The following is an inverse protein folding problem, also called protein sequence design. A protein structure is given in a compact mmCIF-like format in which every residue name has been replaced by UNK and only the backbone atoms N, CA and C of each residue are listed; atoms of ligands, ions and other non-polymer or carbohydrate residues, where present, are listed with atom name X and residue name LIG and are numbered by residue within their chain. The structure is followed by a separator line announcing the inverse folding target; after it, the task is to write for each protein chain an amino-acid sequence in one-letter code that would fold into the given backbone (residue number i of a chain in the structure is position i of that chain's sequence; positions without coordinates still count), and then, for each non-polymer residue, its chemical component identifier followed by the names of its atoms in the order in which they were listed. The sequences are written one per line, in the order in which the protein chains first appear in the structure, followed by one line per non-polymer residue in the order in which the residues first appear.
data_IF_026787904954
#
_entry.id   IF_026787904954
#
_cell.length_a   1.000
_cell.length_b   1.000
_cell.length_c   1.000
_cell.angle_alpha   90.00
_cell.angle_beta   90.00
_cell.angle_gamma   90.00
#
_symmetry.space_group_name_H-M   'P 1'
#
loop_
_entity.id
_entity.type
_entity.pdbx_description
1 polymer ?
#
# COMPACT_ATOMS: atom_id res chain seq x y z
N UNK A 1 7.17 18.37 -10.48
CA UNK A 1 6.33 17.38 -10.14
C UNK A 1 6.39 16.12 -10.93
N UNK A 2 6.35 15.86 -12.37
CA UNK A 2 6.25 15.17 -13.32
C UNK A 2 7.38 14.07 -12.70
N UNK A 3 8.61 14.01 -12.33
CA UNK A 3 9.88 12.87 -12.03
C UNK A 3 8.90 12.76 -10.59
N UNK A 4 9.16 12.98 -9.64
CA UNK A 4 8.52 12.82 -8.06
C UNK A 4 6.87 11.52 -8.50
N UNK A 5 5.79 12.19 -9.54
CA UNK A 5 5.03 10.76 -9.58
C UNK A 5 5.31 9.89 -10.21
N UNK A 6 6.18 10.65 -11.12
CA UNK A 6 6.64 8.84 -12.00
C UNK A 6 7.64 8.11 -10.63
N UNK A 7 8.29 8.72 -10.00
CA UNK A 7 8.97 7.89 -9.06
C UNK A 7 8.14 6.72 -8.40
N UNK A 8 7.35 7.10 -7.83
CA UNK A 8 6.11 6.92 -6.66
C UNK A 8 5.04 5.77 -8.07
N UNK A 9 5.21 6.42 -8.79
CA UNK A 9 4.50 5.22 -9.90
C UNK A 9 5.28 4.35 -10.00
N UNK A 10 6.34 3.98 -10.20
CA UNK A 10 7.36 3.05 -10.69
C UNK A 10 7.56 2.42 -9.37
N UNK A 11 7.78 3.03 -8.61
CA UNK A 11 7.64 2.29 -7.05
C UNK A 11 7.02 1.22 -6.75
N UNK A 12 5.12 1.82 -6.74
CA UNK A 12 4.06 1.48 -6.61
C UNK A 12 3.92 -0.06 -7.70
N UNK A 13 4.07 0.27 -8.98
CA UNK A 13 4.41 -0.49 -10.21
C UNK A 13 5.09 -1.92 -9.53
N UNK A 14 6.42 -1.65 -9.13
CA UNK A 14 7.43 -2.70 -8.57
C UNK A 14 6.91 -3.34 -7.32
N UNK A 15 6.88 -2.50 -6.20
CA UNK A 15 6.15 -2.51 -5.19
C UNK A 15 4.73 -4.35 -5.37
N UNK A 16 4.14 -3.50 -6.34
CA UNK A 16 2.79 -4.43 -6.56
C UNK A 16 3.16 -5.85 -7.27
N UNK A 17 4.06 -5.52 -8.38
CA UNK A 17 4.54 -6.79 -9.43
C UNK A 17 5.27 -8.17 -8.46
N UNK A 18 6.09 -7.22 -7.40
CA UNK A 18 6.90 -8.01 -6.77
C UNK A 18 5.98 -9.09 -5.54
N UNK A 19 4.55 -8.06 -5.00
CA UNK A 19 3.65 -8.29 -4.29
C UNK A 19 2.79 -9.47 -4.79
N UNK A 20 2.29 -9.30 -6.27
CA UNK A 20 1.63 -10.01 -7.17
C UNK A 20 2.85 -11.84 -7.59
N UNK A 21 3.96 -11.45 -7.76
CA UNK A 21 4.64 -12.65 -7.46
C UNK A 21 4.74 -13.34 -6.74
N UNK A 22 4.96 -13.00 -5.07
CA UNK A 22 5.09 -13.76 -4.51
C UNK A 22 3.30 -14.47 -3.61
N UNK A 23 2.44 -12.83 -3.95
CA UNK A 23 0.88 -13.76 -3.45
C UNK A 23 0.37 -15.31 -3.46
N UNK A 24 0.96 -15.60 -4.90
CA UNK A 24 0.58 -17.20 -5.38
C UNK A 24 1.18 -17.82 -4.68
N UNK A 25 2.33 -18.26 -4.22
CA UNK A 25 3.06 -18.60 -2.95
C UNK A 25 2.90 -18.84 -1.61
N UNK A 26 1.79 -17.94 -1.46
CA UNK A 26 1.63 -17.14 0.00
C UNK A 26 0.59 -18.23 0.00
N UNK A 27 0.40 -18.51 1.59
CA UNK A 27 -0.68 -19.77 1.77
C UNK A 27 -1.95 -18.59 2.09
N UNK A 28 -3.19 -19.19 1.22
CA UNK A 28 -4.51 -19.23 1.74
C UNK A 28 -4.70 -17.95 2.87
N UNK A 29 -4.01 -18.27 4.13
CA UNK A 29 -4.30 -18.23 5.21
C UNK A 29 -3.32 -16.42 5.51
N UNK A 30 -2.15 -16.40 4.71
CA UNK A 30 -1.64 -15.31 4.65
C UNK A 30 -2.22 -14.08 3.44
N UNK A 31 -2.38 -14.74 2.47
CA UNK A 31 -3.24 -13.64 1.73
C UNK A 31 -4.39 -13.12 2.58
N UNK A 32 -5.22 -13.75 3.41
CA UNK A 32 -6.17 -13.05 4.40
C UNK A 32 -5.34 -12.65 5.11
N UNK A 33 -4.60 -12.42 5.88
CA UNK A 33 -3.91 -11.56 6.66
C UNK A 33 -3.34 -10.20 5.88
N UNK A 34 -2.53 -10.46 4.34
CA UNK A 34 -2.04 -9.46 3.67
C UNK A 34 -3.74 -8.29 3.45
N UNK A 35 -4.60 -8.70 3.51
CA UNK A 35 -5.75 -8.36 3.24
C UNK A 35 -6.25 -7.33 4.26
N UNK A 36 -5.72 -7.78 5.25
CA UNK A 36 -6.33 -7.62 6.90
C UNK A 36 -5.58 -6.19 7.40
N UNK A 37 -3.96 -6.72 6.95
CA UNK A 37 -3.30 -5.66 7.26
C UNK A 37 -3.27 -4.49 6.56
N UNK A 38 -3.40 -4.86 4.74
CA UNK A 38 -3.82 -3.69 4.19
C UNK A 38 -4.81 -2.90 4.20
N UNK A 39 -5.86 -3.24 4.52
CA UNK A 39 -6.98 -2.84 5.14
C UNK A 39 -6.51 -1.68 6.64
N UNK A 40 -5.80 -2.42 7.06
CA UNK A 40 -5.02 -1.54 8.21
C UNK A 40 -4.62 -0.42 8.08
N UNK A 41 -3.39 -0.78 7.32
CA UNK A 41 -3.11 0.32 6.66
C UNK A 41 -3.15 1.85 6.32
N UNK A 42 -4.17 1.30 5.09
CA UNK A 42 -5.26 2.35 4.57
C UNK A 42 -6.33 2.91 5.73
N UNK A 43 -6.55 2.93 6.56
CA UNK A 43 -7.46 3.03 7.33
C UNK A 43 -6.29 3.96 8.37
N UNK A 44 -5.45 3.62 8.44
CA UNK A 44 -4.44 4.28 9.57
C UNK A 44 -3.79 5.43 8.72
N UNK A 45 -3.33 5.41 7.31
CA UNK A 45 -3.00 5.64 6.39
C UNK A 45 -3.87 7.21 5.90
N UNK A 46 -5.65 7.09 5.99
CA UNK A 46 -6.42 8.04 6.09
C UNK A 46 -6.90 8.39 7.67
N UNK A 47 -6.65 8.25 9.05
CA UNK A 47 -6.85 8.51 9.63
C UNK A 47 -5.71 10.04 10.27
N UNK A 48 -4.07 9.25 9.77
CA UNK A 48 -3.10 10.09 9.25
C UNK A 48 -2.85 11.30 8.62
N UNK A 49 -3.69 11.09 7.40
CA UNK A 49 -3.73 12.22 6.64
C UNK A 49 -5.04 12.97 6.68
N UNK A 50 -5.83 12.66 7.58
CA UNK A 50 -7.13 13.55 8.03
C UNK A 50 -6.62 14.46 9.21
N UNK A 51 -5.56 13.55 10.39
CA UNK A 51 -4.88 14.92 11.42
C UNK A 51 -4.04 15.83 10.72
N UNK A 52 -3.22 15.40 9.34
CA UNK A 52 -2.45 16.23 8.78
C UNK A 52 -3.23 17.26 7.52
N UNK A 53 -4.80 16.78 7.59
CA UNK A 53 -5.39 18.13 6.70
C UNK A 53 -6.21 19.38 7.79
N UNK A 54 -6.48 18.25 9.45
CA UNK A 54 -6.95 19.52 10.14
C UNK A 54 -5.90 20.40 11.06
N UNK A 55 -4.36 20.27 10.24
CA UNK A 55 -3.35 20.81 10.81
C UNK A 55 -2.91 22.18 9.80
N UNK A 56 -3.96 22.37 9.08
CA UNK A 56 -3.50 23.43 7.91
C UNK A 56 -4.80 24.12 8.11
#
# INVERSE_FOLDING_TARGET
MKKYLSGITTGAIVGAAFGMMILPQLDRRTQKTFRKVGRKVIDMAEDKVDIMGWMK
#
